data_IF_066072102804
#
_entry.id   IF_066072102804
#
_cell.length_a   1.000
_cell.length_b   1.000
_cell.length_c   1.000
_cell.angle_alpha   90.00
_cell.angle_beta   90.00
_cell.angle_gamma   90.00
#
_symmetry.space_group_name_H-M   'P 1'
#
loop_
_entity.id
_entity.type
_entity.pdbx_description
1 polymer ?
#
# COMPACT_ATOMS: atom_id res chain seq x y z
N UNK A 1 9.90 -13.18 -20.95
CA UNK A 1 9.26 -13.27 -20.15
C UNK A 1 8.46 -11.44 -20.06
N UNK A 2 7.26 -11.51 -20.11
CA UNK A 2 6.32 -9.87 -20.30
C UNK A 2 6.74 -9.16 -19.07
N UNK A 3 7.25 -8.15 -18.98
CA UNK A 3 6.92 -7.06 -17.92
C UNK A 3 6.00 -7.03 -17.31
N UNK A 4 5.68 -7.19 -15.86
CA UNK A 4 4.11 -6.73 -15.09
C UNK A 4 4.23 -5.05 -15.18
N UNK A 5 3.44 -4.21 -15.96
CA UNK A 5 3.86 -3.03 -15.94
C UNK A 5 3.52 -2.21 -14.29
N UNK A 6 4.03 -1.34 -13.72
CA UNK A 6 3.46 -0.79 -12.37
C UNK A 6 1.98 -0.39 -12.37
N UNK A 7 1.46 -0.26 -11.11
CA UNK A 7 0.14 -0.17 -10.65
C UNK A 7 -0.19 1.29 -11.33
N UNK A 8 -1.21 1.67 -11.74
CA UNK A 8 -1.43 3.11 -12.24
C UNK A 8 -3.04 3.12 -11.55
N UNK A 9 -3.32 4.24 -10.72
CA UNK A 9 -4.70 4.47 -10.05
C UNK A 9 -5.26 4.82 -11.27
N UNK A 10 -6.63 4.10 -11.50
CA UNK A 10 -7.59 4.36 -12.72
C UNK A 10 -7.74 6.18 -12.81
N UNK A 11 -8.05 6.54 -13.56
CA UNK A 11 -8.96 7.72 -13.93
C UNK A 11 -9.70 8.28 -12.94
N UNK A 12 -11.11 7.51 -12.85
CA UNK A 12 -12.10 7.65 -11.76
C UNK A 12 -11.83 7.96 -10.61
N UNK A 13 -10.59 7.68 -10.09
CA UNK A 13 -9.95 7.35 -8.65
C UNK A 13 -9.06 8.69 -8.81
N UNK A 14 -9.43 9.83 -8.41
CA UNK A 14 -9.39 11.29 -7.71
C UNK A 14 -8.24 11.08 -6.60
N UNK A 15 -6.96 11.21 -6.90
CA UNK A 15 -5.64 11.11 -6.34
C UNK A 15 -5.43 12.75 -5.57
N UNK A 16 -6.43 12.91 -4.85
CA UNK A 16 -5.87 14.36 -4.69
C UNK A 16 -5.71 14.54 -2.93
N UNK A 17 -4.92 15.35 -2.85
CA UNK A 17 -3.98 16.01 -1.26
C UNK A 17 -4.79 16.36 -0.73
N UNK A 18 -4.93 16.13 0.91
CA UNK A 18 -5.55 17.01 1.89
C UNK A 18 -6.19 18.60 1.30
N UNK A 19 -4.98 19.21 0.66
CA UNK A 19 -4.78 20.90 0.74
C UNK A 19 -5.97 20.89 -0.19
N UNK A 20 -6.01 20.40 -1.82
CA UNK A 20 -6.75 20.27 -2.86
C UNK A 20 -8.65 19.68 -2.18
N UNK A 21 -8.26 18.60 -1.12
CA UNK A 21 -9.81 18.36 -0.83
C UNK A 21 -10.39 19.99 0.29
N UNK A 22 -9.49 20.24 1.13
CA UNK A 22 -9.95 21.02 1.72
C UNK A 22 -10.50 22.66 1.29
N UNK A 23 -9.82 22.47 -0.40
CA UNK A 23 -9.95 24.06 -0.88
C UNK A 23 -11.60 23.62 -1.49
N UNK A 24 -11.67 22.54 -1.95
CA UNK A 24 -12.73 22.08 -2.38
C UNK A 24 -14.27 22.21 -1.52
N UNK A 25 -13.72 21.72 -0.28
CA UNK A 25 -14.88 21.98 1.14
C UNK A 25 -15.13 23.35 1.06
N UNK A 26 -14.26 24.07 1.23
CA UNK A 26 -14.01 25.57 1.51
C UNK A 26 -15.44 26.38 0.43
N UNK A 27 -15.23 25.75 -0.92
CA UNK A 27 -15.96 26.13 -2.11
C UNK A 27 -17.37 26.48 -1.78
N UNK A 28 -17.44 25.06 -1.22
CA UNK A 28 -19.21 24.72 -0.89
C UNK A 28 -19.75 25.40 0.13
N UNK A 29 -18.85 26.54 0.55
CA UNK A 29 -19.58 26.81 1.95
C UNK A 29 -20.34 27.88 1.19
N UNK A 30 -21.49 28.70 1.74
CA UNK A 30 -22.03 30.13 1.45
C UNK A 30 -21.13 31.12 2.03
N UNK A 31 -21.45 32.08 0.84
CA UNK A 31 -20.74 33.04 0.91
C UNK A 31 -20.62 34.56 2.14
N UNK A 32 -21.49 33.86 3.49
CA UNK A 32 -21.42 34.55 4.25
C UNK A 32 -20.81 34.02 5.27
N UNK A 33 -20.54 32.86 5.06
CA UNK A 33 -19.11 31.73 6.11
C UNK A 33 -17.95 32.29 5.64
N UNK A 34 -17.05 32.70 6.66
CA UNK A 34 -15.38 32.60 6.70
C UNK A 34 -14.84 31.30 6.43
N UNK A 35 -14.11 31.67 4.93
CA UNK A 35 -13.66 30.14 4.28
C UNK A 35 -12.03 29.99 4.80
N UNK A 36 -11.24 30.98 5.40
CA UNK A 36 -10.13 31.35 5.27
C UNK A 36 -9.24 30.74 5.99
N UNK A 37 -8.23 30.31 5.95
CA UNK A 37 -7.40 29.29 7.05
C UNK A 37 -7.45 30.02 8.04
N UNK A 38 -7.29 28.83 9.26
CA UNK A 38 -7.21 29.41 10.62
C UNK A 38 -8.93 29.81 11.27
N UNK A 39 -9.80 30.12 10.34
CA UNK A 39 -11.22 29.58 10.44
C UNK A 39 -11.71 28.98 11.16
N UNK A 40 -13.20 29.30 12.02
CA UNK A 40 -13.51 27.59 12.26
C UNK A 40 -14.02 26.71 11.37
N UNK A 41 -14.74 27.05 10.32
CA UNK A 41 -15.14 25.97 9.12
C UNK A 41 -13.51 25.06 8.44
N UNK A 42 -12.51 26.05 8.80
CA UNK A 42 -11.20 25.66 7.97
C UNK A 42 -10.71 24.45 9.03
N UNK A 43 -10.49 25.11 10.22
CA UNK A 43 -10.09 23.64 11.61
C UNK A 43 -10.88 22.72 11.41
N UNK A 44 -12.43 22.77 11.53
CA UNK A 44 -13.04 21.73 11.82
C UNK A 44 -13.11 20.64 10.96
N UNK A 45 -13.28 21.13 9.69
CA UNK A 45 -13.26 20.43 8.36
C UNK A 45 -11.33 19.54 7.92
N UNK A 46 -10.13 20.25 8.39
CA UNK A 46 -9.28 19.95 8.24
C UNK A 46 -8.95 18.05 8.37
N UNK A 47 -9.06 17.93 9.46
CA UNK A 47 -9.32 16.86 9.84
C UNK A 47 -9.55 15.84 9.62
N UNK A 48 -10.68 16.05 8.81
CA UNK A 48 -11.59 15.06 7.59
C UNK A 48 -11.13 15.08 6.16
N UNK A 49 -10.21 16.27 6.08
CA UNK A 49 -9.61 16.25 4.55
C UNK A 49 -8.40 15.64 5.09
N UNK A 50 -7.62 15.75 5.63
CA UNK A 50 -6.26 14.57 6.28
C UNK A 50 -6.75 12.78 5.90
N UNK A 51 -7.99 12.58 6.65
CA UNK A 51 -8.67 10.96 6.39
C UNK A 51 -9.02 11.05 4.64
N UNK A 52 -9.65 11.94 4.55
CA UNK A 52 -10.06 11.40 3.62
C UNK A 52 -7.86 11.36 2.05
N UNK A 53 -7.28 12.06 2.52
CA UNK A 53 -6.16 11.97 1.56
C UNK A 53 -5.46 10.53 1.84
N UNK A 54 -5.51 9.90 2.76
CA UNK A 54 -5.38 9.02 3.37
C UNK A 54 -6.01 7.90 2.73
N UNK A 55 -7.64 8.37 2.69
CA UNK A 55 -8.35 6.70 2.21
C UNK A 55 -7.80 6.78 0.67
N UNK A 56 -7.66 7.93 0.18
CA UNK A 56 -8.13 7.81 -0.99
C UNK A 56 -6.52 7.76 -1.80
N UNK A 57 -5.20 7.96 -1.10
CA UNK A 57 -3.75 8.12 -1.47
C UNK A 57 -2.96 6.79 -1.12
N UNK A 58 -3.69 6.28 0.02
CA UNK A 58 -3.07 4.95 0.24
C UNK A 58 -3.69 3.42 0.24
N UNK A 59 -5.21 3.42 1.00
CA UNK A 59 -6.10 2.36 1.13
C UNK A 59 -6.51 2.03 0.09
N UNK A 60 -7.52 2.83 -0.82
CA UNK A 60 -7.81 2.82 -1.80
C UNK A 60 -6.76 1.85 -3.16
N UNK A 61 -5.94 3.00 -3.20
CA UNK A 61 -5.00 2.01 -4.09
C UNK A 61 -4.73 0.93 -3.70
N UNK A 62 -4.00 0.71 -2.48
CA UNK A 62 -3.38 -0.64 -1.97
C UNK A 62 -5.00 -1.45 -2.01
N UNK A 63 -6.20 -1.01 -2.40
CA UNK A 63 -7.53 -2.47 -2.00
C UNK A 63 -7.17 -2.91 -3.31
N UNK A 64 -7.24 -1.67 -4.58
CA UNK A 64 -7.09 -2.27 -5.95
C UNK A 64 -6.10 -3.21 -6.59
N UNK A 65 -4.70 -2.67 -5.64
CA UNK A 65 -3.87 -3.45 -6.30
C UNK A 65 -3.94 -5.23 -5.70
N UNK A 66 -4.29 -5.19 -4.56
CA UNK A 66 -5.08 -6.24 -3.92
C UNK A 66 -5.59 -7.16 -4.60
N UNK A 67 -6.47 -6.36 -5.53
CA UNK A 67 -7.69 -7.04 -6.61
C UNK A 67 -7.51 -7.86 -7.39
N UNK A 68 -6.23 -7.69 -7.93
CA UNK A 68 -5.08 -8.26 -9.48
C UNK A 68 -4.59 -8.75 -9.08
N UNK A 69 -3.90 -10.65 -9.35
CA UNK A 69 -3.25 -11.08 -9.04
C UNK A 69 -1.60 -10.46 -9.38
N UNK A 70 -1.66 -10.34 -10.59
CA UNK A 70 -0.33 -9.07 -11.16
C UNK A 70 0.27 -8.02 -9.79
N UNK A 71 -0.63 -7.57 -9.15
CA UNK A 71 -0.12 -6.03 -7.96
C UNK A 71 0.06 -6.88 -7.06
N UNK A 72 -0.67 -8.40 -6.69
CA UNK A 72 -1.06 -8.81 -5.07
C UNK A 72 -0.17 -9.36 -4.58
N UNK A 73 0.06 -9.62 -3.25
CA UNK A 73 1.49 -10.09 -2.64
C UNK A 73 0.71 -10.17 -1.44
N UNK A 74 1.43 -11.16 -0.44
CA UNK A 74 1.41 -11.91 0.81
C UNK A 74 0.23 -13.29 0.72
N UNK A 75 -0.29 -13.31 1.82
CA UNK A 75 -1.76 -13.39 1.74
C UNK A 75 -3.01 -13.88 1.14
N UNK A 76 -2.24 -12.30 0.42
CA UNK A 76 -4.09 -11.79 -0.68
C UNK A 76 -3.70 -12.59 -1.87
N UNK A 77 -2.09 -12.41 -2.30
CA UNK A 77 -1.98 -13.63 -3.29
C UNK A 77 -1.76 -14.65 -3.35
N UNK A 78 -1.51 -15.31 -2.20
CA UNK A 78 -1.94 -16.70 -1.86
C UNK A 78 -3.27 -17.13 -1.91
N UNK A 79 -4.47 -16.53 -1.83
CA UNK A 79 -5.81 -16.23 -2.34
C UNK A 79 -5.89 -16.30 -3.90
N UNK A 80 -5.94 -15.59 -4.65
CA UNK A 80 -5.56 -15.46 -5.81
C UNK A 80 -5.52 -16.81 -6.36
N UNK A 81 -4.22 -17.38 -5.69
CA UNK A 81 -3.63 -18.81 -6.16
C UNK A 81 -4.39 -19.98 -5.89
N UNK A 82 -5.18 -19.65 -4.72
CA UNK A 82 -6.05 -20.75 -4.16
C UNK A 82 -7.07 -20.92 -4.72
N UNK A 83 -8.19 -19.85 -5.58
CA UNK A 83 -8.88 -19.71 -6.17
C UNK A 83 -8.62 -20.41 -7.58
N UNK A 84 -7.43 -20.30 -8.35
CA UNK A 84 -7.11 -21.40 -8.85
C UNK A 84 -6.78 -22.76 -9.10
N UNK A 85 -7.08 -22.82 -7.94
CA UNK A 85 -6.41 -24.34 -7.28
C UNK A 85 -4.93 -24.59 -6.90
N UNK A 86 -3.95 -23.52 -6.79
CA UNK A 86 -2.57 -23.60 -6.93
C UNK A 86 -1.88 -22.98 -5.27
N UNK A 87 -1.18 -23.60 -4.59
CA UNK A 87 -0.75 -23.32 -3.40
C UNK A 87 0.65 -23.05 -3.38
N UNK A 88 1.13 -22.23 -2.65
CA UNK A 88 2.29 -21.64 -2.60
C UNK A 88 3.47 -23.22 -1.87
N UNK A 89 4.08 -23.04 -2.68
CA UNK A 89 5.16 -23.90 -2.12
C UNK A 89 5.94 -23.66 -1.01
N UNK A 90 5.85 -24.54 0.11
CA UNK A 90 6.50 -25.10 1.50
C UNK A 90 8.11 -24.57 1.38
N UNK A 91 8.23 -23.99 2.19
CA UNK A 91 9.92 -23.55 2.31
C UNK A 91 10.94 -24.91 2.51
N UNK A 92 11.79 -24.92 2.48
CA UNK A 92 12.56 -26.33 2.71
C UNK A 92 14.08 -25.87 3.37
N UNK A 93 14.49 -26.88 3.80
CA UNK A 93 15.53 -26.21 4.84
C UNK A 93 16.77 -26.86 3.50
N UNK A 94 17.96 -25.11 3.53
CA UNK A 94 18.80 -25.82 3.29
C UNK A 94 19.77 -26.61 3.69
N UNK A 95 20.32 -27.32 2.65
CA UNK A 95 21.52 -27.96 2.71
C UNK A 95 22.91 -28.48 1.94
N UNK A 96 23.98 -28.61 2.74
CA UNK A 96 24.52 -28.16 1.62
C UNK A 96 26.48 -28.93 2.59
N UNK A 97 27.18 -29.12 2.20
CA UNK A 97 28.56 -29.94 2.65
C UNK A 97 29.57 -28.85 2.58
N UNK A 98 29.83 -28.87 4.05
CA UNK A 98 31.11 -27.79 4.78
C UNK A 98 32.33 -28.60 4.79
N UNK A 99 33.58 -28.12 4.76
CA UNK A 99 34.78 -28.46 4.57
C UNK A 99 35.26 -28.05 6.04
N UNK A 100 35.87 -28.76 6.96
CA UNK A 100 36.95 -28.06 7.84
C UNK A 100 38.16 -28.74 7.46
N UNK A 101 39.14 -27.55 7.94
CA UNK A 101 40.96 -27.87 7.71
C UNK A 101 41.14 -27.25 8.58
N UNK A 102 42.27 -27.61 8.94
CA UNK A 102 42.92 -27.17 10.23
C UNK A 102 44.04 -28.35 10.55
N UNK A 103 44.85 -27.84 11.62
CA UNK A 103 45.77 -29.00 12.99
C UNK A 103 45.12 -30.33 13.27
N UNK A 104 45.63 -31.69 12.87
CA UNK A 104 45.39 -32.43 13.62
C UNK A 104 45.14 -32.44 14.62
N UNK A 105 43.70 -32.86 15.65
CA UNK A 105 43.26 -33.02 17.26
C UNK A 105 42.97 -31.51 17.24
N UNK A 106 42.46 -30.52 16.76
CA UNK A 106 42.28 -29.18 17.16
C UNK A 106 40.46 -29.23 17.19
N UNK A 107 40.06 -28.88 18.42
CA UNK A 107 38.50 -29.29 18.32
C UNK A 107 37.66 -28.60 17.38
N UNK A 108 36.63 -29.08 16.97
CA UNK A 108 35.53 -28.05 16.13
C UNK A 108 34.35 -27.67 16.77
N UNK A 109 34.05 -26.33 16.89
CA UNK A 109 33.28 -25.68 17.88
C UNK A 109 32.09 -26.58 17.00
#
# INVERSE_FOLDING_TARGET
>A
MATIPAFSPPDWLKTETAEQIQARMMESLPPDIDDTEGGFPWDFTYPTALEKDELLNFHLVETLKLMFPAWSYGTYLDGHARADGLSRRPANAAAGIVTFTGTPGTQIP
#
